data_IF_865239055498
#
_entry.id   IF_865239055498
#
_cell.length_a   1.000
_cell.length_b   1.000
_cell.length_c   1.000
_cell.angle_alpha   90.00
_cell.angle_beta   90.00
_cell.angle_gamma   90.00
#
_symmetry.space_group_name_H-M   'P 1'
#
loop_
_entity.id
_entity.type
_entity.pdbx_description
1 polymer ?
#
# COMPACT_ATOMS: atom_id res chain seq x y z
N UNK A 1 -4.36 -34.89 34.06
CA UNK A 1 -4.29 -34.37 33.02
C UNK A 1 -3.32 -33.80 32.92
N UNK A 2 -2.47 -34.53 32.49
CA UNK A 2 -0.80 -33.68 31.85
C UNK A 2 -1.18 -32.78 30.74
N UNK A 3 -0.97 -32.00 31.05
CA UNK A 3 -0.94 -30.77 30.08
C UNK A 3 0.45 -30.48 29.51
N UNK A 4 0.64 -31.15 28.46
CA UNK A 4 1.94 -30.68 27.80
C UNK A 4 2.11 -29.50 27.04
N UNK A 5 1.56 -28.55 27.52
CA UNK A 5 1.53 -27.48 26.58
C UNK A 5 3.06 -26.88 27.23
N UNK A 6 3.77 -26.56 26.54
CA UNK A 6 4.88 -25.50 26.63
C UNK A 6 5.07 -24.00 26.91
N UNK A 7 4.38 -24.12 28.34
CA UNK A 7 4.00 -22.93 29.08
C UNK A 7 5.94 -21.92 29.31
N UNK A 8 5.94 -21.09 28.42
CA UNK A 8 7.37 -20.31 28.69
C UNK A 8 6.67 -20.29 30.01
N UNK A 9 7.66 -20.53 31.06
CA UNK A 9 7.96 -20.47 32.42
C UNK A 9 7.29 -19.31 33.07
N UNK A 10 6.54 -19.07 33.60
CA UNK A 10 5.90 -17.58 33.96
C UNK A 10 6.98 -16.65 34.44
N UNK A 11 8.42 -16.94 34.44
CA UNK A 11 9.17 -16.41 34.68
C UNK A 11 10.39 -15.70 34.05
N UNK A 12 9.86 -15.54 33.12
CA UNK A 12 10.47 -14.47 32.21
C UNK A 12 9.75 -12.63 32.58
N UNK A 13 10.61 -12.20 33.46
CA UNK A 13 9.72 -11.00 33.75
C UNK A 13 10.54 -9.56 33.05
N UNK A 14 11.15 -10.02 32.08
CA UNK A 14 11.50 -8.70 31.24
C UNK A 14 11.61 -9.69 29.80
N UNK A 15 11.06 -8.89 28.68
CA UNK A 15 10.97 -9.40 27.11
C UNK A 15 10.64 -8.07 26.54
N UNK A 16 12.51 -7.71 25.69
CA UNK A 16 12.98 -6.67 25.41
C UNK A 16 12.40 -7.34 23.86
N UNK A 17 11.79 -6.33 23.05
CA UNK A 17 11.25 -6.56 21.57
C UNK A 17 11.59 -5.31 20.82
N UNK A 18 12.53 -5.76 19.90
CA UNK A 18 12.83 -4.93 18.76
C UNK A 18 12.48 -5.20 17.69
N UNK A 19 12.04 -4.12 16.69
CA UNK A 19 11.79 -4.38 15.41
C UNK A 19 12.32 -3.25 14.63
N UNK A 20 12.65 -4.11 13.48
CA UNK A 20 13.36 -3.05 12.44
C UNK A 20 12.67 -3.53 11.30
N UNK A 21 11.88 -2.21 10.45
CA UNK A 21 11.06 -1.91 9.23
C UNK A 21 11.92 -1.46 8.37
N UNK A 22 12.79 -2.55 7.15
CA UNK A 22 13.07 -1.06 5.64
C UNK A 22 12.05 -1.66 4.36
N UNK A 23 11.55 -0.60 4.24
CA UNK A 23 10.91 -0.34 2.98
C UNK A 23 11.41 0.97 2.07
N UNK A 24 11.43 -0.15 0.69
CA UNK A 24 12.39 0.58 -0.32
C UNK A 24 11.44 0.07 -1.46
N UNK A 25 11.11 1.70 -2.14
CA UNK A 25 10.42 0.95 -3.43
C UNK A 25 10.33 1.88 -4.36
N UNK A 26 9.69 1.78 -5.23
CA UNK A 26 9.25 2.94 -6.24
C UNK A 26 7.78 2.50 -6.71
N UNK A 27 7.15 3.66 -7.63
CA UNK A 27 6.10 3.46 -7.83
C UNK A 27 5.94 4.68 -8.78
N UNK A 28 6.07 3.91 -10.37
CA UNK A 28 6.32 5.02 -11.40
C UNK A 28 4.66 4.88 -12.20
N UNK A 29 4.49 5.94 -13.06
CA UNK A 29 3.05 6.35 -14.02
C UNK A 29 3.66 6.73 -15.34
N UNK A 30 3.89 6.21 -16.36
CA UNK A 30 3.65 6.92 -17.97
C UNK A 30 2.23 7.25 -18.25
N UNK A 31 2.10 8.20 -18.53
CA UNK A 31 0.76 8.77 -19.38
C UNK A 31 0.57 9.27 -20.31
N UNK A 32 0.09 8.58 -20.95
CA UNK A 32 -0.47 8.88 -22.53
C UNK A 32 -1.40 9.98 -22.73
N UNK A 33 -1.94 11.04 -23.28
CA UNK A 33 -2.85 11.53 -23.05
C UNK A 33 -3.24 12.65 -24.53
N UNK A 34 -4.37 12.24 -24.98
CA UNK A 34 -4.95 12.91 -25.91
C UNK A 34 -5.78 13.95 -25.63
N UNK A 35 -6.57 15.20 -26.52
CA UNK A 35 -7.84 15.82 -26.24
C UNK A 35 -7.79 16.71 -27.24
N UNK A 36 -9.69 16.70 -27.32
CA UNK A 36 -9.64 17.67 -28.63
C UNK A 36 -11.06 18.61 -28.18
N UNK A 37 -11.13 19.70 -28.99
CA UNK A 37 -12.01 20.51 -29.09
C UNK A 37 -13.19 19.90 -29.82
N UNK A 38 -14.11 19.28 -29.10
CA UNK A 38 -15.41 19.45 -30.22
C UNK A 38 -16.29 20.22 -30.82
N UNK A 39 -16.49 21.21 -29.94
CA UNK A 39 -16.72 22.60 -30.13
C UNK A 39 -16.51 23.81 -29.32
N UNK A 40 -16.77 25.00 -29.74
CA UNK A 40 -15.87 25.68 -28.83
C UNK A 40 -16.00 25.42 -27.08
N UNK A 41 -17.06 25.04 -27.29
CA UNK A 41 -17.51 24.57 -25.70
C UNK A 41 -17.39 23.48 -24.89
N UNK A 42 -16.73 22.44 -25.40
CA UNK A 42 -17.05 20.80 -24.86
C UNK A 42 -15.74 20.92 -25.65
N UNK A 43 -15.18 20.32 -24.50
CA UNK A 43 -13.84 19.76 -25.03
C UNK A 43 -13.63 17.95 -23.91
N UNK A 44 -13.26 17.14 -24.83
CA UNK A 44 -13.04 15.32 -24.48
C UNK A 44 -11.95 15.47 -24.18
N UNK A 45 -11.53 14.40 -23.44
CA UNK A 45 -10.22 14.00 -23.34
C UNK A 45 -10.15 12.74 -23.19
N UNK A 46 -9.16 11.74 -23.57
CA UNK A 46 -8.97 10.82 -22.58
C UNK A 46 -6.90 10.69 -22.44
N UNK A 47 -6.97 9.38 -21.67
CA UNK A 47 -5.41 9.00 -21.12
C UNK A 47 -5.40 7.53 -20.89
N UNK A 48 -4.28 7.42 -21.09
CA UNK A 48 -3.51 5.78 -20.93
C UNK A 48 -2.81 5.81 -19.63
N UNK A 49 -2.62 5.25 -18.58
CA UNK A 49 -1.78 5.12 -17.52
C UNK A 49 -1.12 3.99 -18.12
N UNK A 50 0.43 3.64 -17.59
CA UNK A 50 1.83 2.39 -17.85
C UNK A 50 1.69 2.51 -16.59
N UNK A 51 1.79 1.67 -15.51
CA UNK A 51 1.94 1.77 -14.16
C UNK A 51 3.10 0.55 -14.14
N UNK A 52 4.14 0.94 -13.24
CA UNK A 52 5.24 0.18 -12.85
C UNK A 52 5.54 0.53 -11.17
N UNK A 53 5.23 -0.81 -10.77
CA UNK A 53 5.72 -0.86 -9.48
C UNK A 53 6.74 -1.76 -8.69
N UNK A 54 7.85 -1.22 -8.01
CA UNK A 54 8.96 -2.08 -7.05
C UNK A 54 9.18 -1.86 -5.53
N UNK A 55 8.68 -2.84 -4.70
CA UNK A 55 8.58 -2.95 -3.42
C UNK A 55 9.82 -3.46 -2.86
N UNK A 56 10.60 -3.58 -2.14
CA UNK A 56 11.47 -4.20 -1.44
C UNK A 56 11.37 -3.58 0.73
N UNK A 57 10.83 -4.88 0.87
CA UNK A 57 10.69 -5.19 2.53
C UNK A 57 11.23 -5.95 3.25
N UNK A 58 12.09 -5.84 3.83
CA UNK A 58 12.93 -5.95 4.86
C UNK A 58 12.63 -5.98 6.65
N UNK A 59 12.24 -6.96 6.84
CA UNK A 59 11.62 -6.87 8.22
C UNK A 59 12.22 -7.84 9.50
N UNK A 60 13.04 -7.52 10.50
CA UNK A 60 14.04 -8.05 11.82
C UNK A 60 12.80 -7.95 12.43
N UNK A 61 12.61 -8.84 13.47
CA UNK A 61 12.11 -8.83 15.04
C UNK A 61 13.23 -10.02 15.53
N UNK A 62 13.11 -8.91 16.89
CA UNK A 62 14.40 -9.35 17.81
C UNK A 62 13.32 -9.73 18.74
N UNK A 63 13.35 -11.04 20.08
CA UNK A 63 12.77 -10.83 20.95
C UNK A 63 13.90 -11.58 22.21
N UNK A 64 14.20 -10.42 23.23
CA UNK A 64 15.36 -10.93 24.70
C UNK A 64 14.85 -10.72 25.47
N UNK A 65 15.35 -12.30 25.80
CA UNK A 65 14.55 -12.75 27.69
C UNK A 65 15.26 -12.37 28.14
N UNK A 66 15.12 -11.37 29.42
CA UNK A 66 15.57 -11.39 30.35
C UNK A 66 15.11 -12.30 31.79
N UNK A 67 16.28 -12.57 32.30
CA UNK A 67 16.18 -13.46 33.71
C UNK A 67 16.18 -12.58 35.13
N UNK A 68 15.27 -13.01 36.02
CA UNK A 68 15.19 -12.74 37.18
C UNK A 68 16.74 -13.58 38.20
N UNK A 69 17.58 -13.40 38.63
CA UNK A 69 18.54 -13.68 39.75
C UNK A 69 18.51 -14.90 40.26
N UNK A 70 16.82 -15.61 40.34
CA UNK A 70 16.71 -16.63 41.54
C UNK A 70 16.40 -18.39 40.50
N UNK A 71 16.74 -18.00 39.06
CA UNK A 71 16.33 -19.34 38.49
C UNK A 71 17.53 -19.79 37.87
N UNK A 72 18.47 -20.97 38.75
CA UNK A 72 19.78 -21.60 38.15
C UNK A 72 19.53 -23.15 37.67
N UNK A 73 17.84 -23.08 36.84
CA UNK A 73 17.09 -24.35 36.85
C UNK A 73 17.08 -24.19 35.28
N UNK A 74 16.80 -23.18 34.63
CA UNK A 74 17.16 -22.59 32.73
C UNK A 74 18.23 -22.75 32.30
N UNK A 75 19.64 -22.54 33.39
CA UNK A 75 20.77 -23.06 32.74
C UNK A 75 20.94 -23.89 31.41
N UNK A 76 19.82 -25.02 31.24
CA UNK A 76 20.72 -26.11 30.49
C UNK A 76 19.25 -25.81 29.24
N UNK A 77 18.91 -25.14 28.54
CA UNK A 77 17.76 -24.94 27.39
C UNK A 77 16.88 -23.89 27.43
N UNK A 78 16.72 -22.84 28.23
CA UNK A 78 15.67 -21.62 28.19
C UNK A 78 16.52 -20.56 26.29
N UNK A 79 15.44 -20.44 25.99
CA UNK A 79 15.45 -19.60 24.92
C UNK A 79 16.02 -18.25 25.48
N UNK A 80 16.91 -17.64 25.25
CA UNK A 80 18.04 -16.19 25.49
C UNK A 80 17.40 -14.92 24.30
N UNK A 81 17.35 -14.97 23.26
CA UNK A 81 17.32 -14.81 22.43
C UNK A 81 16.35 -15.57 20.82
N UNK A 82 15.41 -14.55 20.61
CA UNK A 82 14.83 -15.33 19.51
C UNK A 82 14.51 -14.24 18.49
N UNK A 83 15.05 -14.40 16.89
CA UNK A 83 14.90 -13.45 15.62
C UNK A 83 13.80 -14.04 14.41
N UNK A 84 13.21 -13.49 14.30
CA UNK A 84 13.06 -13.35 12.94
C UNK A 84 12.83 -12.74 11.83
N UNK A 85 13.21 -13.17 10.92
CA UNK A 85 13.81 -11.94 9.32
C UNK A 85 12.87 -12.32 8.56
N UNK A 86 12.36 -11.45 8.00
CA UNK A 86 10.99 -11.76 6.36
C UNK A 86 12.02 -10.64 5.60
N UNK A 87 12.02 -10.97 4.53
CA UNK A 87 12.06 -10.25 2.96
C UNK A 87 10.79 -10.58 2.35
N UNK A 88 10.51 -9.78 1.44
CA UNK A 88 9.51 -10.07 0.55
C UNK A 88 10.05 -8.86 -0.44
N UNK A 89 9.94 -8.87 -1.89
CA UNK A 89 10.27 -8.50 -2.82
C UNK A 89 8.99 -8.52 -3.96
N UNK A 90 8.46 -7.55 -4.34
CA UNK A 90 7.72 -7.24 -5.21
C UNK A 90 7.85 -6.43 -6.66
N UNK A 91 7.31 -6.97 -7.71
CA UNK A 91 7.63 -6.09 -8.77
C UNK A 91 6.29 -6.53 -9.79
N UNK A 92 5.78 -5.38 -10.77
CA UNK A 92 4.65 -4.83 -11.14
C UNK A 92 4.41 -4.52 -11.91
N UNK A 93 3.25 -4.75 -12.81
CA UNK A 93 3.32 -3.39 -14.10
C UNK A 93 1.39 -3.58 -14.44
N UNK A 94 1.31 -2.51 -14.44
CA UNK A 94 -0.38 -2.59 -14.89
C UNK A 94 -1.07 -1.19 -15.65
N UNK A 95 -2.48 -1.36 -16.20
CA UNK A 95 -2.64 -0.21 -16.30
C UNK A 95 -4.22 0.27 -16.27
N UNK A 96 -4.26 2.00 -16.13
CA UNK A 96 -5.90 2.30 -16.31
C UNK A 96 -6.07 2.93 -17.26
N UNK A 97 -7.32 3.72 -17.43
CA UNK A 97 -7.89 4.45 -18.65
C UNK A 97 -8.47 5.74 -17.90
N UNK A 98 -8.17 6.80 -18.39
CA UNK A 98 -8.76 8.17 -17.85
C UNK A 98 -9.98 8.82 -19.23
N UNK A 99 -11.14 9.19 -18.99
CA UNK A 99 -12.28 10.34 -19.51
C UNK A 99 -12.42 11.11 -19.03
N UNK A 100 -12.02 12.50 -19.82
CA UNK A 100 -12.59 13.49 -19.47
C UNK A 100 -13.55 14.14 -19.72
N UNK A 101 -13.81 15.09 -19.22
CA UNK A 101 -14.97 16.09 -20.67
C UNK A 101 -15.39 17.84 -19.59
N UNK A 102 -14.74 18.55 -20.37
CA UNK A 102 -15.08 20.26 -19.67
C UNK A 102 -15.60 20.76 -20.52
N UNK A 103 -16.91 21.31 -19.48
CA UNK A 103 -18.02 22.01 -20.76
C UNK A 103 -17.60 23.91 -20.08
N UNK A 104 -17.92 24.89 -21.34
CA UNK A 104 -17.77 26.25 -20.68
C UNK A 104 -19.44 26.50 -21.03
N UNK A 105 -19.95 26.41 -19.40
CA UNK A 105 -20.93 27.00 -19.45
C UNK A 105 -21.71 28.03 -19.88
N UNK A 106 -20.24 29.32 -19.30
CA UNK A 106 -20.21 30.45 -20.13
C UNK A 106 -19.50 30.92 -20.00
N UNK A 107 -18.52 32.20 -20.76
CA UNK A 107 -17.55 32.80 -21.00
C UNK A 107 -16.73 32.53 -19.79
N UNK A 108 -17.38 33.22 -18.23
CA UNK A 108 -16.12 33.19 -17.11
C UNK A 108 -16.52 31.19 -16.32
N UNK A 109 -17.57 30.54 -16.60
CA UNK A 109 -17.71 29.57 -15.62
C UNK A 109 -17.72 28.13 -16.59
N UNK A 110 -16.83 27.63 -16.07
CA UNK A 110 -16.56 25.65 -16.53
C UNK A 110 -17.02 24.95 -16.03
N UNK A 111 -17.03 23.30 -16.37
CA UNK A 111 -17.39 22.82 -15.25
C UNK A 111 -16.27 21.26 -16.51
N UNK A 112 -16.14 20.38 -15.52
CA UNK A 112 -15.44 19.47 -15.57
C UNK A 112 -16.11 18.09 -15.18
N UNK A 113 -15.54 16.79 -15.25
CA UNK A 113 -15.79 15.68 -15.11
C UNK A 113 -14.80 14.56 -15.39
N UNK A 114 -14.35 13.87 -14.83
CA UNK A 114 -13.48 12.63 -15.43
C UNK A 114 -13.62 11.63 -14.65
N UNK A 115 -13.23 10.93 -15.05
CA UNK A 115 -13.42 9.50 -14.53
C UNK A 115 -12.68 8.54 -15.09
N UNK A 116 -11.43 7.93 -13.98
CA UNK A 116 -10.42 6.93 -14.18
C UNK A 116 -10.54 5.50 -14.04
N UNK A 117 -10.82 4.82 -14.49
CA UNK A 117 -10.79 3.58 -14.46
C UNK A 117 -9.87 2.79 -13.34
N UNK A 118 -10.27 1.58 -12.82
CA UNK A 118 -9.65 0.86 -11.68
C UNK A 118 -8.39 -0.08 -12.54
N UNK A 119 -7.08 0.70 -12.06
CA UNK A 119 -6.35 -0.08 -12.87
C UNK A 119 -5.98 -1.68 -12.49
N UNK A 120 -5.94 -2.39 -13.04
CA UNK A 120 -5.48 -3.59 -12.79
C UNK A 120 -3.37 -4.12 -13.07
N UNK A 121 -3.33 -4.42 -11.61
CA UNK A 121 -1.90 -4.54 -11.78
C UNK A 121 -1.49 -5.76 -11.19
N UNK A 122 -0.75 -6.76 -12.22
CA UNK A 122 0.02 -7.74 -12.35
C UNK A 122 1.41 -7.76 -11.34
N UNK A 123 1.08 -8.61 -10.13
CA UNK A 123 2.04 -8.43 -9.34
C UNK A 123 2.76 -9.59 -8.80
N UNK A 124 4.10 -9.74 -9.24
CA UNK A 124 5.20 -10.90 -9.01
C UNK A 124 5.40 -10.64 -7.41
N UNK A 125 5.72 -11.38 -6.79
CA UNK A 125 5.88 -11.23 -5.11
C UNK A 125 7.21 -12.53 -5.06
N UNK A 126 8.10 -12.11 -4.42
CA UNK A 126 8.95 -13.17 -3.75
C UNK A 126 9.07 -13.38 -2.36
N UNK A 127 8.74 -14.00 -1.53
CA UNK A 127 9.22 -13.79 -0.07
C UNK A 127 10.01 -15.12 0.46
N UNK A 128 11.13 -14.49 1.40
CA UNK A 128 11.41 -15.53 2.38
C UNK A 128 11.43 -15.44 3.90
N UNK A 129 11.83 -15.94 4.42
CA UNK A 129 12.12 -16.04 5.93
C UNK A 129 12.90 -16.91 6.54
N UNK A 130 13.69 -16.05 7.84
CA UNK A 130 14.78 -16.82 8.65
C UNK A 130 14.02 -16.98 9.65
N UNK A 131 14.45 -17.87 10.44
CA UNK A 131 14.27 -17.68 12.21
C UNK A 131 15.60 -18.34 12.97
N UNK A 132 15.67 -17.93 14.01
CA UNK A 132 16.23 -18.88 14.76
C UNK A 132 16.49 -18.45 16.13
N UNK A 133 17.41 -19.21 17.27
CA UNK A 133 16.87 -18.83 18.50
C UNK A 133 18.19 -19.17 19.07
N UNK A 134 18.88 -18.75 20.42
CA UNK A 134 20.00 -18.67 21.08
C UNK A 134 19.37 -19.08 22.31
N UNK A 135 20.12 -20.09 23.04
CA UNK A 135 19.85 -20.87 24.39
C UNK A 135 20.60 -20.48 25.04
N UNK A 136 20.45 -20.18 26.46
CA UNK A 136 21.03 -19.72 27.56
C UNK A 136 22.63 -20.24 27.79
N UNK A 137 22.83 -21.75 27.41
CA UNK A 137 24.12 -22.44 27.05
C UNK A 137 24.79 -22.38 26.42
N UNK A 138 24.31 -21.27 25.77
CA UNK A 138 25.28 -20.72 23.97
C UNK A 138 24.76 -21.29 22.80
N UNK A 139 24.09 -22.63 23.25
CA UNK A 139 23.85 -23.07 21.70
C UNK A 139 22.73 -22.57 21.04
N UNK A 140 22.66 -22.65 19.83
CA UNK A 140 21.72 -21.77 18.46
C UNK A 140 21.26 -23.03 17.67
N UNK A 141 19.51 -22.50 17.51
CA UNK A 141 18.60 -23.13 16.63
C UNK A 141 18.84 -22.32 15.54
N UNK A 142 19.11 -22.45 13.87
CA UNK A 142 18.38 -21.60 13.07
C UNK A 142 17.53 -22.79 11.75
N UNK A 143 16.48 -21.95 11.75
CA UNK A 143 15.72 -22.65 10.68
C UNK A 143 15.91 -21.33 9.43
N UNK A 144 16.28 -21.45 8.28
CA UNK A 144 16.61 -20.52 7.11
C UNK A 144 15.58 -21.71 6.54
N UNK A 145 14.64 -21.18 5.68
CA UNK A 145 14.64 -21.87 4.20
C UNK A 145 15.02 -20.80 3.44
N UNK A 146 16.05 -21.65 2.81
CA UNK A 146 16.97 -21.20 2.03
C UNK A 146 16.32 -19.94 1.14
N UNK A 147 17.06 -18.77 0.87
CA UNK A 147 16.46 -17.64 -0.07
C UNK A 147 16.24 -18.47 -1.58
N UNK A 148 16.81 -19.37 -2.04
CA UNK A 148 16.60 -20.55 -3.45
C UNK A 148 15.12 -21.15 -3.21
N UNK A 149 14.17 -21.03 -2.10
CA UNK A 149 12.90 -21.17 -1.97
C UNK A 149 12.06 -20.22 -1.61
N UNK A 150 12.53 -19.22 -2.30
CA UNK A 150 11.54 -17.80 -2.32
C UNK A 150 10.14 -18.67 -3.20
N UNK A 151 9.07 -18.21 -2.53
CA UNK A 151 7.88 -18.82 -2.53
C UNK A 151 6.97 -17.80 -4.08
N UNK A 152 7.60 -18.15 -5.07
CA UNK A 152 6.60 -17.24 -6.37
C UNK A 152 5.46 -17.21 -6.14
N UNK A 153 4.72 -16.10 -5.53
CA UNK A 153 3.35 -15.72 -5.84
C UNK A 153 3.16 -14.83 -7.03
N UNK A 154 2.49 -15.20 -7.90
CA UNK A 154 1.95 -14.51 -9.06
C UNK A 154 0.27 -13.81 -8.74
N UNK A 155 0.09 -12.40 -8.53
CA UNK A 155 -1.50 -12.10 -8.59
C UNK A 155 -1.92 -10.86 -9.00
N UNK A 156 -2.79 -10.71 -9.73
CA UNK A 156 -3.06 -9.72 -9.80
C UNK A 156 -4.34 -8.71 -9.50
N UNK A 157 -3.76 -7.27 -8.65
CA UNK A 157 -4.65 -6.46 -7.65
C UNK A 157 -5.28 -5.51 -9.17
N UNK A 158 -6.49 -5.60 -8.19
CA UNK A 158 -7.44 -4.35 -8.42
C UNK A 158 -7.47 -3.17 -8.30
N UNK A 159 -7.49 -1.57 -8.58
CA UNK A 159 -7.39 -0.63 -7.77
C UNK A 159 -8.84 -0.14 -7.76
N UNK A 160 -9.04 0.78 -7.31
CA UNK A 160 -10.25 1.56 -7.05
C UNK A 160 -10.26 2.15 -7.94
N UNK A 161 -11.71 2.55 -8.88
CA UNK A 161 -12.07 3.86 -9.73
C UNK A 161 -11.98 4.70 -8.75
N UNK A 162 -11.91 5.83 -9.97
CA UNK A 162 -11.68 7.30 -9.30
C UNK A 162 -13.17 8.24 -10.16
N UNK A 163 -13.57 9.02 -9.62
CA UNK A 163 -14.82 9.71 -10.09
C UNK A 163 -14.16 11.46 -9.72
N UNK A 164 -13.88 12.44 -10.68
CA UNK A 164 -13.87 13.58 -10.12
C UNK A 164 -14.75 14.60 -10.94
N UNK A 165 -15.28 15.44 -10.05
CA UNK A 165 -15.96 16.44 -10.42
C UNK A 165 -15.35 17.96 -10.52
N UNK A 166 -15.13 18.67 -11.04
CA UNK A 166 -14.55 20.17 -11.43
C UNK A 166 -15.33 21.28 -11.55
N UNK A 167 -15.37 22.33 -10.83
CA UNK A 167 -16.00 23.71 -11.26
C UNK A 167 -14.57 24.53 -11.45
N UNK A 168 -14.89 25.61 -12.59
CA UNK A 168 -13.99 26.93 -11.98
C UNK A 168 -14.79 28.02 -12.24
N UNK A 169 -14.42 29.58 -12.35
CA UNK A 169 -14.71 30.42 -12.38
C UNK A 169 -13.81 31.53 -12.63
N UNK A 170 -13.70 32.26 -13.65
CA UNK A 170 -12.79 33.12 -14.17
C UNK A 170 -13.46 34.98 -13.62
N UNK A 171 -12.71 35.41 -13.04
CA UNK A 171 -13.10 37.23 -12.74
C UNK A 171 -12.76 37.69 -13.53
N UNK A 172 -12.63 37.51 -14.73
CA UNK A 172 -12.31 38.41 -16.04
C UNK A 172 -10.66 38.56 -15.91
N UNK A 173 -9.95 39.55 -15.66
CA UNK A 173 -8.49 39.87 -15.77
C UNK A 173 -7.96 39.61 -14.09
N UNK A 174 -8.93 39.84 -13.11
CA UNK A 174 -8.27 39.44 -11.70
C UNK A 174 -8.09 38.27 -10.99
N UNK A 175 -8.56 37.38 -11.52
CA UNK A 175 -8.06 36.03 -11.06
C UNK A 175 -9.25 34.44 -11.88
N UNK A 176 -9.11 33.63 -10.78
CA UNK A 176 -9.68 32.82 -11.10
C UNK A 176 -9.88 31.80 -9.40
N UNK A 177 -11.06 31.03 -9.69
CA UNK A 177 -11.47 30.19 -8.31
C UNK A 177 -11.56 28.52 -9.04
N UNK A 178 -11.15 27.57 -8.62
CA UNK A 178 -11.37 26.40 -9.32
C UNK A 178 -11.94 25.67 -7.70
N UNK A 179 -11.98 24.32 -8.07
CA UNK A 179 -12.89 23.64 -7.16
C UNK A 179 -13.03 22.30 -7.64
N UNK A 180 -12.62 21.04 -7.40
CA UNK A 180 -12.37 20.20 -7.85
C UNK A 180 -13.30 19.07 -6.41
N UNK A 181 -13.71 18.10 -6.46
CA UNK A 181 -14.32 16.62 -5.74
C UNK A 181 -14.28 15.71 -6.26
N UNK A 182 -13.35 14.85 -5.58
CA UNK A 182 -12.80 13.51 -6.10
C UNK A 182 -13.59 12.59 -4.93
N UNK A 183 -13.92 11.41 -5.62
CA UNK A 183 -15.02 10.50 -5.11
C UNK A 183 -13.46 9.15 -5.42
N UNK A 184 -13.41 8.23 -4.91
CA UNK A 184 -12.57 6.78 -4.92
C UNK A 184 -12.79 5.53 -3.57
N UNK A 185 -13.61 4.32 -3.97
CA UNK A 185 -14.66 4.08 -3.48
C UNK A 185 -13.24 2.80 -3.60
N UNK A 186 -12.77 2.80 -2.36
CA UNK A 186 -11.52 1.73 -1.64
C UNK A 186 -12.15 0.07 -1.43
N UNK A 187 -13.08 0.44 -0.78
CA UNK A 187 -14.16 -1.66 -1.03
C UNK A 187 -14.47 -2.06 -1.89
N UNK A 188 -13.70 -1.17 -3.54
CA UNK A 188 -14.24 -2.11 -4.47
C UNK A 188 -12.56 -2.20 -4.96
N UNK A 189 -11.54 -2.27 -4.27
CA UNK A 189 -10.20 -2.93 -4.41
C UNK A 189 -10.41 -4.53 -4.51
N UNK A 190 -9.77 -5.16 -5.17
CA UNK A 190 -9.88 -6.41 -4.82
C UNK A 190 -8.45 -7.79 -5.56
N UNK A 191 -7.92 -8.93 -4.72
CA UNK A 191 -7.25 -9.57 -5.43
C UNK A 191 -8.40 -10.30 -6.22
N UNK A 192 -7.76 -10.74 -7.94
CA UNK A 192 -8.19 -11.35 -8.45
C UNK A 192 -8.94 -13.16 -9.05
N UNK A 193 -6.89 -13.63 -7.83
CA UNK A 193 -6.44 -14.35 -8.36
C UNK A 193 -7.31 -15.52 -6.86
N UNK A 194 -7.78 -16.95 -7.17
CA UNK A 194 -8.49 -17.59 -5.99
C UNK A 194 -7.17 -17.72 -5.02
N UNK A 195 -8.00 -17.84 -4.02
CA UNK A 195 -7.20 -17.96 -2.53
C UNK A 195 -7.02 -16.60 -1.58
N UNK A 196 -7.45 -15.31 -2.15
CA UNK A 196 -7.95 -13.97 -1.45
C UNK A 196 -8.61 -13.92 -1.17
N UNK A 197 -10.28 -14.79 -1.00
CA UNK A 197 -11.13 -14.70 -0.83
C UNK A 197 -11.42 -13.43 0.33
N UNK A 198 -10.89 -14.27 1.78
CA UNK A 198 -10.68 -13.69 3.07
C UNK A 198 -10.14 -12.09 2.90
N UNK A 199 -8.85 -11.65 2.35
CA UNK A 199 -8.62 -10.31 1.85
C UNK A 199 -9.27 -9.42 1.08
N UNK A 200 -10.06 -10.37 0.28
CA UNK A 200 -10.93 -9.23 -0.25
C UNK A 200 -12.19 -8.95 0.35
N UNK A 201 -12.67 -9.99 1.52
CA UNK A 201 -14.03 -9.70 2.41
C UNK A 201 -13.24 -8.59 3.60
N UNK A 202 -11.69 -8.90 3.85
CA UNK A 202 -11.88 -7.45 4.86
C UNK A 202 -11.46 -6.49 4.07
N UNK A 203 -11.04 -6.12 2.71
CA UNK A 203 -10.80 -4.85 2.31
C UNK A 203 -12.75 -4.21 1.86
N UNK A 204 -13.80 -5.32 1.43
CA UNK A 204 -14.79 -4.87 1.51
C UNK A 204 -15.37 -4.44 2.51
N UNK A 205 -14.85 -4.78 3.62
CA UNK A 205 -15.50 -4.57 5.22
C UNK A 205 -14.90 -3.52 6.09
N UNK A 206 -13.60 -3.45 5.95
CA UNK A 206 -13.06 -2.40 6.38
C UNK A 206 -12.92 -1.14 5.52
N UNK A 207 -12.18 -0.86 4.25
CA UNK A 207 -12.26 0.05 3.36
C UNK A 207 -13.69 1.09 3.19
N UNK A 208 -13.56 2.23 3.16
CA UNK A 208 -14.49 3.02 2.37
C UNK A 208 -14.43 4.07 1.49
N UNK A 209 -15.30 5.21 1.30
CA UNK A 209 -15.04 6.10 0.12
C UNK A 209 -14.38 6.95 0.84
N UNK A 210 -13.33 7.29 -0.28
CA UNK A 210 -12.54 8.55 0.20
C UNK A 210 -13.09 9.80 -0.47
N UNK A 211 -13.28 10.42 -0.01
CA UNK A 211 -13.81 12.37 -0.60
C UNK A 211 -12.57 12.99 -0.13
N UNK A 212 -11.79 13.75 -1.23
CA UNK A 212 -11.34 14.95 -1.12
C UNK A 212 -11.70 16.15 -1.99
N UNK A 213 -11.93 16.57 -1.40
CA UNK A 213 -12.31 18.44 -1.76
C UNK A 213 -10.56 19.46 -2.02
N UNK A 214 -10.98 19.12 -2.82
CA UNK A 214 -9.51 20.52 -3.11
C UNK A 214 -9.80 21.99 -4.02
N UNK A 215 -9.29 23.08 -3.16
CA UNK A 215 -9.84 24.28 -3.72
C UNK A 215 -8.55 25.21 -4.35
N UNK A 216 -8.54 26.17 -5.37
CA UNK A 216 -7.44 26.56 -6.29
C UNK A 216 -8.08 27.88 -6.25
N UNK A 217 -6.97 29.21 -5.96
CA UNK A 217 -7.49 30.56 -6.30
C UNK A 217 -6.19 30.97 -6.74
N UNK A 218 -6.32 31.56 -8.39
CA UNK A 218 -5.16 32.51 -8.63
C UNK A 218 -5.93 34.41 -9.02
N UNK A 219 -4.86 35.43 -8.40
CA UNK A 219 -5.00 36.51 -8.15
C UNK A 219 -4.09 36.88 -8.78
N UNK A 220 -4.40 37.60 -9.75
CA UNK A 220 -3.37 38.26 -10.94
C UNK A 220 -3.28 39.75 -10.44
N UNK A 221 -2.24 40.01 -9.76
CA UNK A 221 -1.57 41.60 -9.54
C UNK A 221 -1.06 42.23 -10.72
N UNK A 222 -1.79 43.37 -10.65
CA UNK A 222 -1.46 44.31 -12.04
C UNK A 222 0.25 44.94 -11.33
N UNK A 223 0.66 45.07 -12.41
CA UNK A 223 1.98 45.82 -12.36
C UNK A 223 1.63 47.23 -12.32
#
# INVERSE_FOLDING_TARGET
RTDDGIYPGAEYLNIDQAARILSRGSSDVTTFSIGVGITERIYVGASFDLISINLDDNNTYLDEYGFTSNYQSFANGGVSNLYYDRYTSQSGWGSAFTLGIIGRVTNDFRLGFSWKTAARINIDEYYSYAMGARFFDGSEASGTENPTFAYPNSYTFKTASEWTFSGSYVFGQFGLLSVDYMLKDYSKMRFKNPGFERENEIIKDQMKISQTLRVGAEARLYP
#
